data_IF_663099670154
#
_entry.id   IF_663099670154
#
_cell.length_a   1.000
_cell.length_b   1.000
_cell.length_c   1.000
_cell.angle_alpha   90.00
_cell.angle_beta   90.00
_cell.angle_gamma   90.00
#
_symmetry.space_group_name_H-M   'P 1'
#
loop_
_entity.id
_entity.type
_entity.pdbx_description
1 polymer ?
#
# COMPACT_ATOMS: atom_id res chain seq x y z
N UNK A 1 5.10 17.27 -13.32
CA UNK A 1 5.10 15.79 -14.00
C UNK A 1 4.97 16.17 -15.66
N UNK A 2 5.40 16.36 -16.50
CA UNK A 2 5.54 16.85 -17.92
C UNK A 2 4.70 17.90 -17.68
N UNK A 3 4.91 18.84 -17.18
CA UNK A 3 4.25 20.13 -16.81
C UNK A 3 2.86 20.29 -15.89
N UNK A 4 2.62 19.12 -15.61
CA UNK A 4 1.22 19.15 -15.25
C UNK A 4 1.44 19.47 -13.83
N UNK A 5 0.47 20.10 -12.34
CA UNK A 5 0.84 19.88 -10.99
C UNK A 5 0.48 18.80 -10.43
N UNK A 6 1.21 18.39 -9.48
CA UNK A 6 1.04 16.82 -8.77
C UNK A 6 0.76 17.45 -7.32
N UNK A 7 -0.17 16.54 -6.60
CA UNK A 7 -0.90 17.08 -5.57
C UNK A 7 -0.11 16.70 -4.48
N UNK A 8 0.76 17.13 -3.29
CA UNK A 8 1.51 17.21 -2.47
C UNK A 8 1.06 17.03 -1.26
N UNK A 9 0.99 15.66 -0.69
CA UNK A 9 0.88 14.70 0.50
C UNK A 9 1.72 14.99 1.66
N UNK A 10 2.75 15.44 1.39
CA UNK A 10 4.08 15.41 2.51
C UNK A 10 5.10 15.95 1.79
N UNK A 11 5.92 16.69 2.56
CA UNK A 11 7.12 17.02 2.45
C UNK A 11 7.97 17.34 3.73
N UNK A 12 8.64 16.62 3.85
CA UNK A 12 10.19 16.18 4.80
C UNK A 12 11.58 16.66 4.17
N UNK A 13 12.81 16.93 4.92
CA UNK A 13 13.98 17.02 4.86
C UNK A 13 14.28 16.37 3.41
N UNK A 14 14.33 15.37 3.44
CA UNK A 14 14.97 14.25 2.58
C UNK A 14 14.00 13.66 1.36
N UNK A 15 11.83 14.03 1.46
CA UNK A 15 11.50 13.08 1.05
C UNK A 15 10.29 14.06 0.43
N UNK A 16 9.55 13.60 -0.76
CA UNK A 16 8.14 14.22 -1.14
C UNK A 16 7.85 13.48 -1.25
N UNK A 17 6.17 12.86 -0.81
CA UNK A 17 5.56 12.39 -1.17
C UNK A 17 3.98 12.93 -2.16
N UNK A 18 3.80 12.35 -3.44
CA UNK A 18 2.96 13.36 -3.99
C UNK A 18 1.96 12.10 -4.58
N UNK A 19 0.99 12.69 -5.40
CA UNK A 19 0.12 12.00 -6.36
C UNK A 19 0.37 12.46 -8.11
N UNK A 20 0.45 11.19 -8.17
CA UNK A 20 0.60 11.21 -9.97
C UNK A 20 -0.68 12.26 -10.27
N UNK A 21 -0.52 13.41 -11.27
CA UNK A 21 -1.86 14.03 -11.85
C UNK A 21 -2.49 12.87 -12.35
N UNK A 22 -3.93 12.68 -12.65
CA UNK A 22 -4.51 12.05 -13.81
C UNK A 22 -4.17 12.35 -15.37
N UNK A 23 -3.86 13.64 -15.26
CA UNK A 23 -4.04 13.77 -17.16
C UNK A 23 -2.39 13.83 -17.56
N UNK A 24 -1.38 13.54 -16.69
CA UNK A 24 -0.12 12.66 -16.92
C UNK A 24 -0.12 11.64 -18.11
N UNK A 25 0.43 11.50 -19.16
CA UNK A 25 0.40 10.80 -20.44
C UNK A 25 1.30 9.55 -19.51
N UNK A 26 1.12 7.92 -19.80
CA UNK A 26 1.49 6.55 -19.90
C UNK A 26 2.93 7.10 -20.51
N UNK A 27 4.08 6.24 -19.82
CA UNK A 27 5.44 6.36 -20.58
C UNK A 27 6.22 7.64 -19.44
N UNK A 28 7.81 7.91 -19.81
CA UNK A 28 8.24 8.62 -19.61
C UNK A 28 7.80 10.14 -18.92
N UNK A 29 7.40 10.07 -17.91
CA UNK A 29 7.91 11.62 -17.37
C UNK A 29 8.62 11.89 -16.33
N UNK A 30 8.81 13.58 -16.71
CA UNK A 30 9.89 14.12 -16.00
C UNK A 30 8.98 15.21 -14.74
N UNK A 31 9.54 14.52 -13.97
CA UNK A 31 9.28 14.92 -12.27
C UNK A 31 9.95 16.37 -12.33
N UNK A 32 9.90 17.88 -11.47
CA UNK A 32 10.52 18.56 -11.12
C UNK A 32 9.75 19.28 -10.08
N UNK A 33 10.57 19.61 -9.24
CA UNK A 33 10.48 20.40 -7.79
C UNK A 33 10.68 21.43 -7.91
N UNK A 34 9.68 22.44 -8.14
CA UNK A 34 10.28 23.83 -8.09
C UNK A 34 9.99 24.36 -6.44
N UNK A 35 11.07 24.87 -5.89
CA UNK A 35 10.56 25.61 -4.62
C UNK A 35 11.16 27.46 -4.52
N UNK A 36 10.00 27.73 -4.58
CA UNK A 36 10.32 29.25 -3.96
C UNK A 36 10.24 29.70 -5.68
N UNK A 37 9.75 28.99 -6.32
CA UNK A 37 10.24 29.77 -8.57
C UNK A 37 11.38 29.37 -8.53
N UNK A 38 12.24 28.21 -7.62
CA UNK A 38 13.93 27.89 -8.50
C UNK A 38 12.85 26.82 -8.64
N UNK A 39 13.43 26.04 -10.06
CA UNK A 39 13.37 24.75 -10.38
C UNK A 39 14.53 23.82 -10.33
N UNK A 40 14.16 22.76 -9.80
CA UNK A 40 15.18 21.67 -9.60
C UNK A 40 15.83 20.82 -10.43
N UNK A 41 16.77 19.84 -10.64
CA UNK A 41 17.28 19.33 -11.75
C UNK A 41 15.80 18.41 -11.61
N UNK A 42 15.42 17.96 -13.10
CA UNK A 42 14.57 16.93 -13.47
C UNK A 42 14.83 15.22 -13.25
N UNK A 43 13.66 14.33 -12.89
CA UNK A 43 13.87 13.33 -12.10
C UNK A 43 12.84 12.79 -13.56
N UNK A 44 13.44 11.61 -14.11
CA UNK A 44 12.36 10.53 -15.10
C UNK A 44 12.35 9.63 -14.17
N UNK A 45 10.42 9.62 -14.43
CA UNK A 45 9.72 8.19 -14.08
C UNK A 45 9.08 7.89 -14.80
N UNK A 46 8.88 6.11 -14.90
CA UNK A 46 7.61 5.85 -15.56
C UNK A 46 6.36 5.69 -15.25
N UNK A 47 5.48 6.52 -15.93
CA UNK A 47 3.83 6.53 -15.39
C UNK A 47 3.66 5.20 -16.75
N UNK A 48 2.54 4.38 -15.10
CA UNK A 48 2.03 3.06 -15.58
C UNK A 48 0.73 2.62 -15.19
N UNK A 49 -0.28 2.25 -15.91
CA UNK A 49 -1.54 2.56 -15.64
C UNK A 49 -2.28 2.18 -14.20
N UNK A 50 -1.23 1.50 -13.70
CA UNK A 50 -1.64 0.52 -11.92
C UNK A 50 -0.23 0.23 -12.04
N UNK A 51 0.59 0.37 -10.82
CA UNK A 51 1.40 -0.14 -10.10
C UNK A 51 1.10 -0.74 -8.68
N UNK A 52 0.28 -1.69 -8.40
CA UNK A 52 -0.15 -1.68 -6.82
C UNK A 52 1.21 -1.84 -5.94
N UNK A 53 0.64 -1.75 -4.60
CA UNK A 53 1.73 -2.07 -3.83
C UNK A 53 1.40 -1.88 -2.19
N UNK A 54 1.84 -2.31 -1.19
CA UNK A 54 1.41 -2.39 -0.06
C UNK A 54 2.96 -1.49 1.14
N UNK A 55 1.58 -0.43 1.30
CA UNK A 55 2.84 0.72 2.51
C UNK A 55 3.57 -1.19 3.71
N UNK A 56 4.71 -0.46 3.51
CA UNK A 56 5.11 -1.99 5.01
C UNK A 56 5.51 -1.00 6.00
N UNK A 57 5.16 -1.52 7.03
CA UNK A 57 4.97 -0.34 9.01
C UNK A 57 6.92 -1.05 9.52
N UNK A 58 7.07 -2.17 8.54
CA UNK A 58 8.34 -2.86 9.32
C UNK A 58 8.53 -3.75 9.06
N UNK A 59 9.79 -4.46 9.31
CA UNK A 59 10.48 -5.91 8.85
C UNK A 59 10.95 -6.54 10.38
N UNK A 60 10.28 -7.95 10.32
CA UNK A 60 10.67 -8.70 11.44
C UNK A 60 10.95 -10.46 10.74
N UNK A 61 11.74 -11.26 11.22
CA UNK A 61 11.88 -12.72 10.40
C UNK A 61 12.09 -11.98 9.21
N UNK A 62 12.89 -11.34 8.54
CA UNK A 62 13.32 -11.10 6.78
C UNK A 62 12.35 -10.64 6.51
N UNK A 63 10.67 -10.85 6.75
CA UNK A 63 10.02 -10.28 6.21
C UNK A 63 9.75 -8.51 6.60
N UNK A 64 8.83 -7.59 5.00
CA UNK A 64 8.00 -6.71 5.21
C UNK A 64 6.56 -7.03 5.63
N UNK A 65 6.93 -6.34 6.76
CA UNK A 65 4.89 -6.13 7.45
C UNK A 65 4.06 -5.10 6.71
N UNK A 66 2.97 -5.41 6.20
CA UNK A 66 2.09 -4.34 5.43
C UNK A 66 1.51 -3.66 6.78
N UNK A 67 1.62 -2.15 6.45
CA UNK A 67 0.76 -1.39 7.21
C UNK A 67 -0.77 -1.84 7.55
N UNK A 68 -1.43 -2.52 8.53
CA UNK A 68 -2.38 -3.07 8.40
C UNK A 68 -2.94 -3.01 9.91
N UNK A 69 -4.32 -2.98 9.96
CA UNK A 69 -5.04 -2.46 10.89
C UNK A 69 -6.20 -3.76 11.15
N UNK A 70 -6.81 -3.63 12.59
CA UNK A 70 -8.09 -4.33 13.35
C UNK A 70 -8.56 -3.24 12.75
N UNK A 71 -10.33 -3.72 12.93
CA UNK A 71 -11.20 -2.95 12.88
C UNK A 71 -11.30 -1.71 14.06
N UNK A 72 -10.99 -2.28 14.96
CA UNK A 72 -10.80 -1.19 16.15
C UNK A 72 -9.21 0.10 15.78
N UNK A 73 -8.78 0.05 15.10
CA UNK A 73 -7.45 0.35 14.26
C UNK A 73 -6.27 0.24 15.10
N UNK A 74 -6.19 -0.77 16.36
CA UNK A 74 -4.99 -1.57 16.50
C UNK A 74 -3.96 -2.25 15.94
N UNK A 75 -2.90 -2.18 15.64
CA UNK A 75 -1.91 -2.44 14.45
C UNK A 75 -2.11 -4.24 14.40
N UNK A 76 -1.37 -4.96 13.41
CA UNK A 76 -1.31 -6.04 12.83
C UNK A 76 0.23 -6.00 12.80
N UNK A 77 0.34 -7.17 13.40
CA UNK A 77 1.85 -7.47 13.11
C UNK A 77 2.60 -8.35 14.21
N UNK A 78 4.08 -9.03 14.28
CA UNK A 78 4.47 -9.68 15.14
C UNK A 78 4.90 -8.65 16.09
N UNK A 79 4.73 -9.52 17.57
CA UNK A 79 5.36 -8.76 18.71
C UNK A 79 5.97 -7.74 18.75
N UNK A 80 6.54 -6.61 19.06
CA UNK A 80 7.81 -5.62 18.86
C UNK A 80 7.38 -5.03 17.45
N UNK A 81 7.37 -5.29 16.42
CA UNK A 81 7.23 -5.01 14.99
C UNK A 81 7.43 -3.27 15.12
N UNK A 82 7.11 -2.28 15.87
CA UNK A 82 6.76 -1.18 16.17
C UNK A 82 7.23 -0.90 17.42
N UNK A 83 8.20 -0.11 17.60
CA UNK A 83 8.85 0.27 18.58
C UNK A 83 7.62 1.61 19.20
N UNK A 84 7.67 1.17 20.56
CA UNK A 84 6.39 2.21 21.36
C UNK A 84 4.99 1.86 20.95
N UNK A 85 4.58 0.99 20.03
CA UNK A 85 3.13 -0.04 20.17
C UNK A 85 3.04 -1.36 20.48
N UNK A 86 1.49 -1.91 20.46
CA UNK A 86 1.85 -2.84 20.16
C UNK A 86 0.93 -3.20 18.81
N UNK A 87 1.75 -4.73 18.69
CA UNK A 87 1.21 -5.35 17.74
C UNK A 87 0.54 -6.66 17.78
N UNK A 88 -0.55 -7.17 17.03
CA UNK A 88 -1.09 -8.24 17.29
C UNK A 88 -1.20 -9.20 15.90
N UNK A 89 -1.47 -10.52 16.15
CA UNK A 89 -1.93 -11.19 14.84
C UNK A 89 -3.05 -10.91 14.72
N UNK A 90 -3.74 -10.80 13.17
CA UNK A 90 -5.15 -10.69 12.80
C UNK A 90 -5.77 -12.05 12.67
N UNK A 91 -6.97 -12.41 13.17
CA UNK A 91 -7.61 -13.70 13.12
C UNK A 91 -8.19 -14.24 12.16
N UNK A 92 -8.43 -15.38 11.92
CA UNK A 92 -9.18 -16.18 10.81
C UNK A 92 -10.38 -15.42 10.67
N UNK A 93 -11.19 -15.35 9.52
CA UNK A 93 -12.68 -14.86 9.55
C UNK A 93 -12.36 -13.22 9.99
N UNK A 94 -11.50 -12.72 10.98
CA UNK A 94 -11.76 -11.23 10.77
C UNK A 94 -11.67 -9.99 9.71
N UNK A 95 -12.40 -9.33 9.58
CA UNK A 95 -11.74 -8.39 8.85
C UNK A 95 -11.51 -7.33 9.11
N UNK A 96 -10.04 -7.31 8.20
CA UNK A 96 -8.79 -6.54 8.46
C UNK A 96 -8.66 -5.23 7.40
N UNK A 97 -7.91 -4.13 7.74
CA UNK A 97 -7.67 -3.32 7.03
C UNK A 97 -6.04 -2.88 6.46
N UNK A 98 -6.06 -3.05 4.59
CA UNK A 98 -4.37 -2.97 4.26
C UNK A 98 -4.58 -1.15 3.66
N UNK A 99 -3.70 -1.11 4.02
CA UNK A 99 -2.60 0.22 3.05
C UNK A 99 -1.95 -0.12 2.31
N UNK A 100 -2.03 0.80 1.26
CA UNK A 100 -1.76 0.65 -0.42
C UNK A 100 -1.85 1.89 -0.97
N UNK A 101 -1.14 1.26 -2.27
CA UNK A 101 -1.16 2.43 -3.14
C UNK A 101 -0.94 2.07 -4.48
N UNK A 102 -0.99 2.69 -5.38
CA UNK A 102 -0.95 2.39 -6.80
C UNK A 102 -1.56 1.53 -7.53
N UNK A 103 -3.26 1.76 -7.20
CA UNK A 103 -4.61 0.90 -7.53
C UNK A 103 -5.23 1.80 -9.34
N UNK A 104 -4.52 2.69 -9.05
CA UNK A 104 -5.22 3.43 -10.79
C UNK A 104 -6.44 3.56 -10.57
N UNK A 105 -7.32 4.03 -11.82
CA UNK A 105 -8.55 4.42 -11.74
C UNK A 105 -9.52 3.37 -12.28
N UNK A 106 -8.98 2.00 -11.77
CA UNK A 106 -9.71 0.75 -12.52
C UNK A 106 -10.86 1.32 -11.38
N UNK A 107 -12.26 0.76 -12.41
CA UNK A 107 -13.87 0.29 -12.11
C UNK A 107 -14.39 -0.51 -11.14
N UNK A 108 -13.27 -1.74 -11.66
CA UNK A 108 -13.21 -3.23 -10.87
C UNK A 108 -12.27 -2.86 -9.30
N UNK A 109 -13.01 -3.66 -8.07
CA UNK A 109 -12.30 -3.46 -7.10
C UNK A 109 -10.89 -4.30 -7.38
N UNK A 110 -9.94 -4.24 -6.36
CA UNK A 110 -8.92 -4.92 -6.52
C UNK A 110 -9.24 -6.57 -5.99
N UNK A 111 -8.38 -7.43 -6.59
CA UNK A 111 -8.56 -8.56 -5.68
C UNK A 111 -7.86 -9.05 -5.00
N UNK A 112 -7.50 -9.66 -3.23
CA UNK A 112 -5.98 -9.85 -2.70
C UNK A 112 -6.09 -11.47 -2.50
N UNK A 113 -4.88 -11.86 -2.22
CA UNK A 113 -4.88 -13.46 -1.83
C UNK A 113 -3.92 -13.64 -0.42
N UNK A 114 -4.42 -14.09 0.40
CA UNK A 114 -3.66 -14.22 1.31
C UNK A 114 -2.97 -15.80 1.69
N UNK A 115 -1.91 -15.81 2.07
CA UNK A 115 -1.08 -17.42 1.05
C UNK A 115 -1.55 -17.86 0.09
N UNK A 116 -2.23 -17.57 -1.09
CA UNK A 116 -2.15 -18.04 -1.91
C UNK A 116 -4.04 -17.97 -2.00
N UNK A 117 -4.74 -18.32 -1.15
CA UNK A 117 -6.35 -17.87 -1.16
C UNK A 117 -6.69 -16.81 -0.91
N UNK A 118 -7.97 -16.73 -2.10
CA UNK A 118 -8.66 -15.61 -2.24
C UNK A 118 -9.01 -15.03 -0.70
N UNK A 119 -9.10 -13.93 -0.31
CA UNK A 119 -10.05 -12.89 0.86
C UNK A 119 -11.01 -11.89 0.03
N UNK A 120 -11.69 -12.04 0.46
CA UNK A 120 -13.00 -11.32 0.25
C UNK A 120 -12.69 -9.86 0.48
N UNK A 121 -12.67 -8.93 -0.35
CA UNK A 121 -12.40 -7.76 0.08
C UNK A 121 -13.94 -6.88 -0.06
N UNK A 122 -14.51 -6.58 0.64
CA UNK A 122 -15.41 -5.51 1.83
C UNK A 122 -15.70 -4.17 1.17
N UNK A 123 -14.41 -3.56 1.07
CA UNK A 123 -14.01 -2.55 0.95
C UNK A 123 -12.33 -2.07 -0.02
N UNK A 124 -12.46 -1.15 -0.72
CA UNK A 124 -11.71 -0.62 -1.19
C UNK A 124 -11.80 0.35 -1.78
N UNK A 125 -10.75 1.96 -1.51
CA UNK A 125 -10.86 2.93 -1.77
C UNK A 125 -9.70 3.99 -1.51
N UNK A 126 -9.82 5.32 -2.00
CA UNK A 126 -8.88 5.78 -1.82
C UNK A 126 -9.39 7.22 -0.33
N UNK A 127 -8.52 7.05 0.53
CA UNK A 127 -8.84 8.03 1.61
C UNK A 127 -7.72 8.74 1.87
N UNK A 128 -6.61 9.37 1.01
CA UNK A 128 -6.06 10.59 1.05
C UNK A 128 -5.06 10.37 -0.63
N UNK A 129 -4.32 11.65 -0.76
CA UNK A 129 -3.71 11.66 -2.13
C UNK A 129 -2.35 10.59 -2.13
N UNK A 130 -2.80 9.34 -2.91
CA UNK A 130 -1.94 8.89 -2.41
C UNK A 130 -2.23 6.93 -2.20
N UNK A 131 -2.70 7.12 -0.87
CA UNK A 131 -3.32 6.57 0.01
C UNK A 131 -5.06 5.59 -0.18
N UNK A 132 -4.29 4.31 -0.44
CA UNK A 132 -5.57 3.66 -0.70
C UNK A 132 -5.88 2.80 0.96
N UNK A 133 -6.96 2.25 1.29
CA UNK A 133 -7.87 1.35 2.04
C UNK A 133 -8.40 0.09 1.54
N UNK A 134 -7.61 -1.02 1.75
CA UNK A 134 -8.37 -2.31 1.35
C UNK A 134 -8.85 -3.07 2.78
N UNK A 135 -10.28 -3.25 2.83
CA UNK A 135 -10.85 -3.82 3.87
C UNK A 135 -10.91 -5.62 3.64
N UNK A 136 -10.06 -6.01 3.77
CA UNK A 136 -10.54 -7.59 3.86
C UNK A 136 -10.79 -8.44 4.63
N UNK A 137 -11.47 -9.55 4.30
CA UNK A 137 -11.61 -10.97 5.28
C UNK A 137 -10.60 -11.95 5.37
N UNK A 138 -9.65 -11.86 6.19
CA UNK A 138 -8.54 -12.86 6.64
C UNK A 138 -9.13 -14.30 6.23
N UNK A 139 -8.50 -15.09 5.55
CA UNK A 139 -9.05 -16.62 5.35
C UNK A 139 -8.97 -17.48 6.52
N UNK A 140 -10.42 -18.42 6.33
CA UNK A 140 -10.47 -19.15 7.27
C UNK A 140 -9.41 -20.78 6.90
N UNK A 141 -8.89 -21.37 8.25
CA UNK A 141 -7.69 -22.37 8.06
C UNK A 141 -6.31 -22.09 7.66
N UNK A 142 -6.02 -20.72 8.08
CA UNK A 142 -4.36 -20.16 8.45
C UNK A 142 -3.90 -20.25 9.28
N UNK A 143 -2.92 -21.52 9.47
CA UNK A 143 -2.16 -21.16 10.70
C UNK A 143 -1.50 -20.34 10.92
N UNK A 144 -1.07 -20.08 12.61
CA UNK A 144 -0.26 -18.90 12.95
C UNK A 144 0.57 -18.92 12.83
N UNK A 145 1.53 -17.58 12.19
CA UNK A 145 2.42 -17.21 11.67
C UNK A 145 2.52 -16.16 10.80
N UNK A 146 3.29 -16.03 10.04
CA UNK A 146 3.55 -14.91 8.96
C UNK A 146 3.10 -15.45 7.88
N UNK A 147 2.22 -14.87 7.31
CA UNK A 147 1.11 -14.94 5.76
C UNK A 147 1.30 -13.72 5.20
N UNK A 148 2.11 -14.45 3.44
CA UNK A 148 2.03 -14.00 2.76
C UNK A 148 0.65 -13.37 2.32
N UNK A 149 0.64 -11.55 1.73
CA UNK A 149 -0.04 -10.97 0.91
C UNK A 149 -0.16 -10.54 -0.63
N UNK A 150 -0.77 -10.75 -1.49
CA UNK A 150 -0.58 -10.14 -2.59
C UNK A 150 -1.98 -9.66 -2.82
N UNK A 151 -2.04 -8.31 -3.71
CA UNK A 151 -2.71 -7.70 -4.37
C UNK A 151 -2.47 -7.39 -5.97
N UNK A 152 -4.67 -7.53 -6.46
CA UNK A 152 -4.13 -7.07 -8.07
C UNK A 152 -5.10 -6.11 -8.46
N UNK A 153 -4.39 -5.60 -9.48
CA UNK A 153 -5.50 -4.61 -10.19
C UNK A 153 -5.21 -4.91 -11.78
N UNK A 154 -6.72 -5.25 -12.20
CA UNK A 154 -5.97 -6.05 -13.97
C UNK A 154 -5.32 -6.94 -13.74
N UNK A 155 -3.85 -6.29 -14.54
CA UNK A 155 -3.01 -7.53 -14.49
C UNK A 155 -1.63 -7.32 -14.17
N UNK A 156 -1.79 -6.07 -13.32
CA UNK A 156 -0.70 -5.21 -12.12
C UNK A 156 -0.92 -6.04 -10.79
N UNK A 157 0.30 -6.73 -10.20
CA UNK A 157 0.46 -7.39 -8.81
C UNK A 157 1.12 -6.70 -8.19
N UNK A 158 1.20 -6.40 -6.64
CA UNK A 158 1.79 -5.76 -5.72
C UNK A 158 3.05 -6.33 -5.57
N UNK A 159 3.92 -5.81 -4.32
CA UNK A 159 5.43 -6.08 -4.54
C UNK A 159 5.03 -7.68 -3.64
N UNK A 160 6.16 -8.80 -4.16
CA UNK A 160 6.51 -9.75 -3.27
C UNK A 160 7.22 -8.97 -2.11
N UNK A 161 6.71 -10.40 -0.55
CA UNK A 161 8.11 -10.53 0.30
C UNK A 161 6.89 -9.57 1.15
N UNK A 162 5.67 -8.71 0.74
CA UNK A 162 4.72 -8.49 1.70
C UNK A 162 4.01 -9.40 2.78
N UNK A 163 4.08 -9.23 3.85
CA UNK A 163 2.99 -10.30 4.91
C UNK A 163 2.42 -9.57 6.22
N UNK A 164 1.51 -10.01 6.40
CA UNK A 164 0.97 -10.12 7.97
C UNK A 164 0.90 -11.11 8.97
N UNK A 165 0.68 -10.64 10.15
CA UNK A 165 0.90 -11.62 10.72
C UNK A 165 -0.38 -12.38 11.31
N UNK A 166 -0.98 -13.66 11.32
CA UNK A 166 -1.56 -14.54 11.69
C UNK A 166 -1.75 -14.97 13.40
N UNK A 167 -2.78 -14.26 14.13
CA UNK A 167 -3.30 -14.96 15.58
C UNK A 167 -3.67 -16.09 16.13
N UNK A 168 -3.05 -16.76 17.13
CA UNK A 168 -3.90 -17.82 17.97
C UNK A 168 -5.29 -17.48 17.89
#
# INVERSE_FOLDING_TARGET
MNGEQATVSFIGNTQINLLVPADVQLGTAQIVVTDNGIAGAPLSATVVPATPGFFLIGTANGNGYIAAEHSDGSLIGPANLVKGATTTGAKAGETIQLFATGFGSSTHPPSVVIEGIPATVAFSGVISPGLYQINVTVPAGLAPGDASVVAFVGNAESQPGAFITIGQ
#
